data_IF_954124803324
#
_entry.id   IF_954124803324
#
_cell.length_a   1.000
_cell.length_b   1.000
_cell.length_c   1.000
_cell.angle_alpha   90.00
_cell.angle_beta   90.00
_cell.angle_gamma   90.00
#
_symmetry.space_group_name_H-M   'P 1'
#
loop_
_entity.id
_entity.type
_entity.pdbx_description
1 polymer ?
#
# COMPACT_ATOMS: atom_id res chain seq x y z
N UNK A 1 0.63 -25.15 -5.71
CA UNK A 1 0.10 -24.38 -3.87
C UNK A 1 0.50 -22.68 -4.86
N UNK A 2 -0.63 -21.99 -4.90
CA UNK A 2 -0.09 -20.56 -5.47
C UNK A 2 0.46 -19.85 -4.43
N UNK A 3 1.54 -19.41 -4.66
CA UNK A 3 2.66 -18.57 -3.22
C UNK A 3 2.59 -17.02 -3.14
N UNK A 4 1.73 -16.31 -2.19
CA UNK A 4 1.57 -15.44 -2.55
C UNK A 4 2.70 -14.87 -1.62
N UNK A 5 4.11 -13.80 -2.69
CA UNK A 5 4.65 -13.10 -2.15
C UNK A 5 4.06 -11.52 -1.55
N UNK A 6 4.00 -11.23 -0.54
CA UNK A 6 4.17 -10.43 0.04
C UNK A 6 5.38 -9.18 0.54
N UNK A 7 5.70 -8.16 0.03
CA UNK A 7 7.01 -7.45 -0.45
C UNK A 7 6.89 -6.27 1.25
N UNK A 8 6.49 -6.85 1.67
CA UNK A 8 5.79 -5.31 3.05
C UNK A 8 6.78 -4.82 3.60
N UNK A 9 7.93 -5.02 3.29
CA UNK A 9 8.95 -3.99 4.17
C UNK A 9 9.98 -3.23 2.40
N UNK A 10 10.00 -3.74 1.95
CA UNK A 10 10.66 -3.34 0.58
C UNK A 10 9.90 -1.97 -0.02
N UNK A 11 10.25 -0.89 0.50
CA UNK A 11 10.23 0.58 -0.22
C UNK A 11 11.44 0.12 -1.03
N UNK A 12 12.08 -0.50 -1.48
CA UNK A 12 12.98 -0.85 -1.98
C UNK A 12 12.69 -1.13 -3.52
N UNK A 13 13.39 -0.45 -4.29
CA UNK A 13 13.31 -1.20 -6.16
C UNK A 13 13.41 -2.86 -6.20
N UNK A 14 13.39 -3.47 -7.02
CA UNK A 14 13.35 -4.60 -7.04
C UNK A 14 13.56 -5.05 -8.73
N UNK A 15 14.56 -6.01 -8.95
CA UNK A 15 15.02 -6.46 -10.53
C UNK A 15 14.31 -6.84 -10.81
N UNK A 16 13.95 -6.81 -12.25
CA UNK A 16 13.22 -8.52 -13.07
C UNK A 16 13.92 -9.85 -12.77
N UNK A 17 14.95 -9.89 -12.15
CA UNK A 17 15.99 -11.37 -11.74
C UNK A 17 15.21 -11.02 -10.58
N UNK A 18 14.68 -10.91 -9.89
CA UNK A 18 14.11 -11.09 -8.04
C UNK A 18 12.57 -11.74 -8.84
N UNK A 19 12.09 -11.10 -9.77
CA UNK A 19 10.46 -11.96 -10.05
C UNK A 19 10.67 -12.99 -10.69
N UNK A 20 11.77 -13.08 -11.53
CA UNK A 20 11.95 -14.73 -12.53
C UNK A 20 12.20 -15.45 -11.02
N UNK A 21 13.30 -15.53 -10.47
CA UNK A 21 13.43 -16.04 -9.14
C UNK A 21 12.04 -16.29 -8.22
N UNK A 22 11.41 -15.82 -7.93
CA UNK A 22 9.79 -15.97 -7.28
C UNK A 22 9.15 -16.91 -8.12
N UNK A 23 9.00 -16.50 -9.42
CA UNK A 23 7.93 -17.30 -10.46
C UNK A 23 8.65 -18.85 -10.73
N UNK A 24 9.77 -18.51 -10.77
CA UNK A 24 10.21 -20.27 -10.67
C UNK A 24 10.29 -20.95 -9.53
N UNK A 25 9.96 -20.58 -8.07
CA UNK A 25 9.13 -20.84 -6.70
C UNK A 25 7.66 -21.00 -6.86
N UNK A 26 7.19 -20.82 -7.84
CA UNK A 26 5.89 -20.98 -7.81
C UNK A 26 4.68 -19.78 -7.46
N UNK A 27 5.22 -18.30 -7.36
CA UNK A 27 4.81 -17.30 -6.89
C UNK A 27 4.17 -16.77 -8.15
N UNK A 28 2.69 -16.36 -8.16
CA UNK A 28 1.72 -15.68 -9.38
C UNK A 28 1.50 -14.48 -8.66
N UNK A 29 1.75 -14.04 -7.54
CA UNK A 29 1.21 -12.78 -7.42
C UNK A 29 2.00 -12.28 -6.41
N UNK A 30 1.66 -10.94 -6.76
CA UNK A 30 2.76 -10.00 -5.33
C UNK A 30 1.88 -8.54 -4.74
N UNK A 31 2.41 -8.14 -3.88
CA UNK A 31 1.60 -7.01 -3.38
C UNK A 31 2.74 -6.27 -2.89
N UNK A 32 2.22 -5.02 -3.57
CA UNK A 32 3.34 -3.68 -3.03
C UNK A 32 2.96 -2.48 -2.10
N UNK A 33 3.48 -1.70 -1.19
CA UNK A 33 3.23 -0.83 -0.25
C UNK A 33 2.88 -0.01 -1.19
N UNK A 34 1.75 0.88 -1.98
CA UNK A 34 1.43 1.62 -2.52
C UNK A 34 1.63 3.33 -1.44
N UNK A 35 1.77 3.00 -0.46
CA UNK A 35 2.20 4.27 0.57
C UNK A 35 3.59 3.90 1.09
N UNK A 36 4.05 5.49 1.48
CA UNK A 36 4.93 5.41 2.60
C UNK A 36 3.93 5.57 3.87
N UNK A 37 4.40 4.70 5.27
CA UNK A 37 3.36 4.31 6.05
C UNK A 37 3.56 5.54 7.12
N UNK A 38 4.83 6.56 6.81
CA UNK A 38 4.97 7.54 7.87
C UNK A 38 4.63 8.74 6.97
N UNK A 39 4.36 8.87 5.66
CA UNK A 39 4.18 10.20 5.66
C UNK A 39 2.74 10.01 3.98
N UNK A 40 2.65 8.72 4.27
CA UNK A 40 1.39 9.07 3.47
C UNK A 40 1.51 9.67 1.91
N UNK A 41 2.45 9.69 1.74
CA UNK A 41 3.40 9.82 0.08
C UNK A 41 3.13 8.63 -0.79
N UNK A 42 3.27 8.83 -1.94
CA UNK A 42 2.88 7.35 -3.22
C UNK A 42 4.64 7.06 -2.89
N UNK A 43 4.64 5.46 -2.61
CA UNK A 43 5.88 4.65 -2.77
C UNK A 43 5.97 4.90 -4.15
N UNK A 44 7.74 5.48 -4.51
CA UNK A 44 7.71 5.66 -6.22
C UNK A 44 8.73 4.31 -6.55
N UNK A 45 8.77 3.17 -5.48
CA UNK A 45 9.10 1.85 -6.18
C UNK A 45 8.03 1.13 -6.48
N UNK A 46 7.04 1.35 -6.12
CA UNK A 46 6.28 0.61 -6.68
C UNK A 46 5.55 0.41 -7.85
N UNK A 47 5.30 1.91 -8.45
CA UNK A 47 5.63 1.65 -10.14
C UNK A 47 6.43 1.14 -10.75
N UNK A 48 7.63 0.90 -10.23
CA UNK A 48 8.63 0.10 -10.95
C UNK A 48 8.87 -1.26 -10.81
N UNK A 49 8.19 -1.72 -9.60
CA UNK A 49 8.26 -2.74 -9.25
C UNK A 49 7.34 -3.56 -9.87
N UNK A 50 6.06 -3.02 -10.07
CA UNK A 50 5.10 -3.41 -10.78
C UNK A 50 5.34 -3.70 -12.40
N UNK A 51 5.96 -2.92 -12.48
CA UNK A 51 6.51 -3.17 -14.49
C UNK A 51 7.50 -4.25 -14.20
N UNK A 52 8.77 -4.32 -13.60
CA UNK A 52 9.39 -5.38 -13.19
C UNK A 52 9.18 -6.52 -12.99
N UNK A 53 7.58 -7.15 -12.46
CA UNK A 53 7.27 -8.01 -11.82
C UNK A 53 6.33 -8.50 -13.19
N UNK A 54 5.67 -7.70 -13.76
CA UNK A 54 5.19 -8.25 -15.03
C UNK A 54 6.00 -8.40 -16.27
N UNK A 55 7.15 -7.80 -16.24
CA UNK A 55 8.30 -7.97 -17.24
C UNK A 55 8.90 -9.48 -17.12
N UNK A 56 8.43 -10.39 -15.30
CA UNK A 56 9.26 -11.09 -15.17
C UNK A 56 8.15 -12.15 -15.45
N UNK A 57 6.70 -11.83 -16.20
CA UNK A 57 5.66 -12.75 -15.87
C UNK A 57 4.75 -12.45 -14.67
N UNK A 58 4.77 -12.05 -13.93
CA UNK A 58 4.17 -12.11 -12.36
C UNK A 58 2.86 -11.28 -12.93
N UNK A 59 1.42 -11.44 -13.56
CA UNK A 59 0.67 -11.31 -13.84
C UNK A 59 -0.50 -9.80 -12.87
N UNK A 60 -0.58 -10.72 -11.56
CA UNK A 60 -1.85 -10.77 -10.81
C UNK A 60 -0.54 -9.71 -9.75
N UNK A 61 -0.63 -8.47 -10.08
CA UNK A 61 0.10 -7.46 -8.72
C UNK A 61 -0.99 -6.78 -8.50
N UNK A 62 -1.35 -6.61 -7.19
CA UNK A 62 -1.64 -5.63 -6.45
C UNK A 62 -1.08 -4.85 -5.67
N UNK A 63 -1.61 -4.04 -4.94
CA UNK A 63 -1.45 -2.96 -3.73
C UNK A 63 -1.68 -2.92 -3.31
N UNK A 64 -1.14 -2.50 -1.82
CA UNK A 64 -1.65 -1.76 -0.15
C UNK A 64 -1.46 -0.50 0.19
N UNK A 65 -2.10 0.15 0.88
CA UNK A 65 -2.62 1.27 1.69
C UNK A 65 -1.93 1.26 3.31
N UNK A 66 -0.85 1.34 3.68
CA UNK A 66 -0.54 1.52 4.97
C UNK A 66 -1.21 2.92 5.44
N UNK A 67 -2.35 2.83 6.40
CA UNK A 67 -2.92 4.20 6.96
C UNK A 67 -1.55 4.91 7.65
N UNK A 68 -1.62 6.05 7.31
CA UNK A 68 -0.84 7.24 7.98
C UNK A 68 -2.22 7.84 9.12
N UNK A 69 -2.25 7.89 10.40
CA UNK A 69 -3.42 8.05 11.29
C UNK A 69 -3.10 9.21 11.79
N UNK A 70 -1.56 9.13 12.16
CA UNK A 70 -1.27 10.87 13.04
C UNK A 70 -1.46 11.95 11.74
N UNK A 71 -1.58 13.00 12.42
CA UNK A 71 -0.76 13.90 11.48
C UNK A 71 0.62 14.29 12.10
N UNK A 72 1.33 14.80 11.45
CA UNK A 72 2.45 15.34 11.30
C UNK A 72 2.78 16.73 10.42
N UNK A 73 3.79 17.48 11.60
CA UNK A 73 3.87 18.80 10.79
C UNK A 73 4.79 18.51 9.54
N UNK A 74 5.35 17.42 9.57
CA UNK A 74 6.19 17.44 8.12
C UNK A 74 5.20 16.61 7.19
N UNK A 75 4.56 15.68 7.43
CA UNK A 75 3.68 15.24 6.27
C UNK A 75 1.85 15.51 6.41
N UNK A 76 1.99 16.11 5.60
CA UNK A 76 0.56 16.77 5.90
C UNK A 76 -0.72 16.08 5.39
N UNK A 77 -0.09 15.06 4.72
CA UNK A 77 -1.21 13.62 4.23
C UNK A 77 -1.28 12.73 5.01
N UNK A 78 -0.43 12.74 6.48
CA UNK A 78 -1.11 12.14 7.86
C UNK A 78 -2.14 12.41 8.34
N UNK A 79 -2.78 11.92 8.92
CA UNK A 79 -4.38 12.18 9.53
C UNK A 79 -5.43 12.77 8.62
N UNK A 80 -5.01 12.64 7.65
CA UNK A 80 -6.19 12.40 6.07
C UNK A 80 -6.55 11.08 5.44
N UNK A 81 -7.38 10.09 5.92
CA UNK A 81 -7.27 9.06 5.18
C UNK A 81 -7.75 8.78 3.74
N UNK A 82 -8.65 9.84 3.43
CA UNK A 82 -8.99 10.01 2.08
C UNK A 82 -8.18 10.94 1.01
N UNK A 83 -7.21 11.44 1.97
CA UNK A 83 -6.42 12.57 0.93
C UNK A 83 -5.17 11.40 0.31
N UNK A 84 -4.56 11.20 1.63
CA UNK A 84 -3.49 9.96 0.52
C UNK A 84 -3.63 8.82 -0.40
N UNK A 85 -4.86 8.31 0.16
CA UNK A 85 -5.20 7.15 -0.63
C UNK A 85 -5.57 7.71 -2.45
N UNK A 86 -6.36 9.08 -2.37
CA UNK A 86 -6.92 10.10 -3.39
C UNK A 86 -5.24 10.20 -4.21
N UNK A 87 -4.17 10.81 -3.37
CA UNK A 87 -3.21 11.06 -3.88
C UNK A 87 -1.96 10.20 -5.17
N UNK A 88 -2.37 8.93 -4.00
CA UNK A 88 -1.51 8.06 -4.50
C UNK A 88 -2.37 7.28 -5.75
N UNK A 89 -3.80 7.19 -5.59
CA UNK A 89 -4.09 6.61 -6.82
C UNK A 89 -3.81 7.25 -7.92
N UNK A 90 -4.33 8.58 -7.95
CA UNK A 90 -4.12 9.54 -8.74
C UNK A 90 -2.87 9.20 -9.84
N UNK A 91 -1.89 9.13 -8.56
CA UNK A 91 -0.57 9.59 -8.85
C UNK A 91 -0.07 7.95 -10.00
N UNK A 92 -0.28 6.68 -9.67
CA UNK A 92 -0.30 5.63 -10.02
C UNK A 92 -1.57 5.31 -11.47
N UNK A 93 -2.05 6.11 -11.54
CA UNK A 93 -3.41 6.37 -12.87
C UNK A 93 -2.50 7.24 -13.88
N UNK A 94 -2.09 8.73 -13.84
CA UNK A 94 -1.23 9.36 -14.27
C UNK A 94 -0.23 8.96 -14.87
N UNK A 95 0.39 8.01 -13.91
CA UNK A 95 1.62 6.97 -15.07
C UNK A 95 1.80 5.89 -15.47
N UNK A 96 0.04 5.85 -16.21
CA UNK A 96 -0.73 4.68 -16.55
C UNK A 96 -0.52 3.25 -15.82
N UNK A 97 -0.26 3.06 -14.77
CA UNK A 97 0.43 1.79 -13.98
C UNK A 97 -1.42 0.85 -13.48
N UNK A 98 -1.14 0.07 -14.06
CA UNK A 98 -2.50 -0.68 -13.49
C UNK A 98 -1.75 -1.99 -12.95
N UNK A 99 -3.06 -2.43 -12.12
CA UNK A 99 -2.58 -3.02 -10.75
C UNK A 99 -4.27 -3.67 -10.57
N UNK A 100 -4.12 -5.37 -9.81
CA UNK A 100 -5.65 -5.77 -9.23
C UNK A 100 -6.63 -5.26 -8.53
N UNK A 101 -6.32 -5.42 -7.32
CA UNK A 101 -7.20 -5.29 -6.21
C UNK A 101 -5.98 -4.39 -5.54
N UNK A 102 -6.85 -3.02 -4.51
CA UNK A 102 -6.21 -2.54 -3.25
C UNK A 102 -6.64 -3.25 -1.94
N UNK A 103 -5.42 -3.19 -1.29
CA UNK A 103 -5.85 -3.61 0.02
C UNK A 103 -5.72 -2.91 1.16
N UNK A 104 -6.34 -2.51 2.12
CA UNK A 104 -6.23 -1.64 3.53
C UNK A 104 -5.34 -2.50 4.56
N UNK A 105 -3.76 -2.38 4.51
CA UNK A 105 -3.21 -3.07 5.31
C UNK A 105 -3.29 -2.15 6.96
N UNK A 106 -4.20 -2.59 7.59
CA UNK A 106 -3.89 -2.34 9.18
C UNK A 106 -3.12 -3.13 10.05
N UNK A 107 -2.02 -2.41 10.59
CA UNK A 107 -1.41 -2.79 11.62
C UNK A 107 -0.83 -2.14 12.46
N UNK A 108 -0.60 -2.53 13.73
CA UNK A 108 0.27 -1.80 14.88
C UNK A 108 1.69 -1.22 14.13
N UNK A 109 1.63 0.30 14.19
CA UNK A 109 3.20 0.89 13.78
C UNK A 109 4.09 0.48 15.21
N UNK A 110 4.02 -0.06 15.82
CA UNK A 110 5.27 -0.28 16.93
C UNK A 110 5.79 -1.41 17.22
N UNK A 111 7.02 -2.14 17.39
CA UNK A 111 6.91 -3.23 17.96
C UNK A 111 6.77 -3.35 19.37
N UNK A 112 6.41 -2.03 20.05
CA UNK A 112 6.23 -2.30 21.42
C UNK A 112 4.34 -1.75 21.29
N UNK A 113 3.93 -3.17 21.91
CA UNK A 113 2.42 -2.42 22.43
C UNK A 113 2.03 -1.16 23.44
N UNK A 114 3.21 -0.65 24.03
CA UNK A 114 2.90 0.54 25.30
C UNK A 114 2.85 1.74 24.35
N UNK A 115 3.66 2.05 22.98
CA UNK A 115 4.07 3.02 22.34
C UNK A 115 3.14 2.95 21.24
N UNK A 116 1.65 3.28 20.71
CA UNK A 116 1.64 3.45 19.86
C UNK A 116 1.65 4.44 19.15
N UNK A 117 2.63 4.09 17.90
CA UNK A 117 2.83 5.35 17.18
C UNK A 117 1.99 5.67 15.87
N UNK A 118 0.64 5.53 16.32
CA UNK A 118 -0.12 5.76 15.14
C UNK A 118 -1.42 5.25 15.32
N UNK A 119 -1.72 4.69 15.75
CA UNK A 119 -2.86 4.39 16.10
C UNK A 119 -3.42 4.73 17.47
N UNK A 120 -4.58 5.56 17.71
CA UNK A 120 -5.22 6.05 19.41
C UNK A 120 -5.40 4.75 20.09
N UNK A 121 -5.00 4.38 20.76
CA UNK A 121 -5.42 3.23 21.83
C UNK A 121 -6.13 3.40 22.67
N UNK A 122 -6.65 4.59 23.54
CA UNK A 122 -7.97 4.99 23.92
C UNK A 122 -8.73 5.26 23.37
N UNK A 123 -8.60 5.75 21.95
CA UNK A 123 -9.89 5.95 20.83
C UNK A 123 -10.11 4.94 19.85
N UNK A 124 -11.05 3.69 19.78
CA UNK A 124 -11.46 2.90 19.78
C UNK A 124 -12.33 3.06 18.24
N UNK A 125 -13.21 4.13 18.61
CA UNK A 125 -14.15 4.99 17.90
C UNK A 125 -13.35 5.38 16.37
N UNK A 126 -12.60 6.93 16.97
CA UNK A 126 -11.76 7.61 15.91
C UNK A 126 -11.42 6.77 15.04
N UNK A 127 -10.92 5.32 15.70
CA UNK A 127 -9.46 4.31 14.91
C UNK A 127 -10.43 4.16 14.14
N UNK A 128 -11.53 3.29 14.14
CA UNK A 128 -12.84 2.80 13.52
C UNK A 128 -12.99 3.68 12.00
N UNK A 129 -13.72 4.66 12.25
CA UNK A 129 -14.00 6.34 11.75
C UNK A 129 -12.88 6.74 10.74
N UNK A 130 -11.49 6.44 10.80
CA UNK A 130 -10.78 6.50 10.22
C UNK A 130 -10.54 5.14 9.07
N UNK A 131 -10.46 4.23 9.27
CA UNK A 131 -10.90 3.02 8.44
C UNK A 131 -11.33 2.79 7.20
N UNK A 132 -12.67 3.62 8.03
CA UNK A 132 -14.58 3.47 7.46
C UNK A 132 -13.92 4.71 6.30
N UNK A 133 -13.73 5.80 6.70
CA UNK A 133 -12.91 7.11 6.04
C UNK A 133 -12.00 6.38 4.35
N UNK A 134 -11.36 5.76 4.51
CA UNK A 134 -10.40 5.05 4.06
C UNK A 134 -10.91 4.28 2.83
N UNK A 135 -11.99 3.61 3.61
CA UNK A 135 -12.64 2.21 2.83
C UNK A 135 -13.44 2.60 1.84
N UNK A 136 -14.49 4.29 1.98
CA UNK A 136 -15.55 4.68 1.60
C UNK A 136 -14.79 5.01 0.34
N UNK A 137 -13.50 6.05 0.22
CA UNK A 137 -12.60 5.87 -0.94
C UNK A 137 -12.32 4.69 -2.24
N UNK A 138 -12.10 3.27 -1.74
CA UNK A 138 -11.39 2.27 -2.05
C UNK A 138 -12.94 2.05 -2.92
N UNK A 139 -13.75 2.09 -2.12
CA UNK A 139 -15.37 1.20 -2.58
C UNK A 139 -15.58 2.69 -3.67
N UNK A 140 -14.95 3.60 -3.71
CA UNK A 140 -15.57 4.92 -4.83
C UNK A 140 -15.09 4.84 -6.05
N UNK A 141 -13.62 4.22 -5.61
CA UNK A 141 -12.55 4.27 -7.30
C UNK A 141 -12.69 3.02 -8.07
N UNK A 142 -13.22 1.95 -7.15
CA UNK A 142 -13.54 0.91 -7.63
C UNK A 142 -14.68 0.91 -8.81
N UNK A 143 -15.24 1.97 -9.49
CA UNK A 143 -15.28 2.14 -10.29
C UNK A 143 -14.93 3.11 -11.70
N UNK A 144 -13.74 3.74 -11.30
CA UNK A 144 -12.29 4.09 -12.35
C UNK A 144 -11.69 3.33 -12.22
N UNK A 145 -11.70 2.03 -12.18
CA UNK A 145 -10.15 0.97 -12.61
C UNK A 145 -11.31 -0.18 -13.29
#
# INVERSE_FOLDING_TARGET
>A
MIGIAVLGWLHRYLRVSTFKCLKENSKEFVIFPATYYDSGEANLSTELNIINARAAGIDNVDIYFSPCVKPSTEYELCGNASGSITKVLNYLNDNNIKFGKVWLYVTYASDDCENLNGWDKDNKTSNVEFIEANLVVLVKIKSLI
#
